data_IF_338948693263
#
_entry.id   IF_338948693263
#
_cell.length_a   1.000
_cell.length_b   1.000
_cell.length_c   1.000
_cell.angle_alpha   90.00
_cell.angle_beta   90.00
_cell.angle_gamma   90.00
#
_symmetry.space_group_name_H-M   'P 1'
#
loop_
_entity.id
_entity.type
_entity.pdbx_description
1 polymer ?
#
# COMPACT_ATOMS: atom_id res chain seq x y z
N UNK A 1 -26.14 -27.83 55.86
CA UNK A 1 -25.56 -28.45 54.49
C UNK A 1 -24.43 -27.81 54.72
N UNK A 2 -23.12 -27.93 55.32
CA UNK A 2 -22.61 -28.76 55.78
C UNK A 2 -22.33 -30.29 54.94
N UNK A 3 -21.53 -30.36 53.62
CA UNK A 3 -19.98 -30.85 54.41
C UNK A 3 -18.76 -30.37 53.92
N UNK A 4 -17.62 -30.03 54.95
CA UNK A 4 -16.24 -29.87 54.31
C UNK A 4 -15.43 -30.84 54.93
N UNK A 5 -15.15 -31.76 54.19
CA UNK A 5 -14.00 -33.11 54.89
C UNK A 5 -13.81 -34.04 53.62
N UNK A 6 -12.99 -34.35 53.40
CA UNK A 6 -11.69 -34.45 54.23
C UNK A 6 -10.25 -35.05 53.26
N UNK A 7 -9.17 -34.34 53.39
CA UNK A 7 -7.26 -34.95 54.41
C UNK A 7 -7.30 -36.59 54.21
N UNK A 8 -6.05 -36.55 53.87
CA UNK A 8 -5.14 -38.37 54.26
C UNK A 8 -5.21 -38.97 52.66
N UNK A 9 -3.88 -39.87 52.82
CA UNK A 9 -2.56 -39.95 53.59
C UNK A 9 -1.95 -40.55 52.69
N UNK A 10 -0.26 -40.09 52.92
CA UNK A 10 0.73 -41.16 52.80
C UNK A 10 0.44 -42.94 52.66
N UNK A 11 1.52 -43.20 51.18
CA UNK A 11 2.22 -43.48 51.55
C UNK A 11 3.76 -43.96 50.99
N UNK A 12 4.76 -43.92 51.69
CA UNK A 12 5.74 -44.13 51.08
C UNK A 12 6.39 -45.50 50.30
N UNK A 13 7.26 -45.36 49.30
CA UNK A 13 8.26 -46.59 48.69
C UNK A 13 9.63 -45.97 48.14
N UNK A 14 10.27 -46.13 48.82
CA UNK A 14 12.02 -45.66 47.85
C UNK A 14 12.10 -46.75 46.64
N UNK A 15 12.39 -46.32 45.93
CA UNK A 15 13.16 -46.96 44.93
C UNK A 15 14.03 -45.84 44.21
N UNK A 16 15.55 -46.46 44.51
CA UNK A 16 16.85 -45.36 44.23
C UNK A 16 17.18 -46.47 42.42
N UNK A 17 16.64 -45.56 41.43
CA UNK A 17 17.16 -46.03 40.10
C UNK A 17 18.29 -45.28 39.95
N UNK A 18 19.34 -46.25 39.83
CA UNK A 18 20.36 -45.42 39.00
C UNK A 18 20.13 -44.87 37.82
N UNK A 19 20.58 -43.64 38.15
CA UNK A 19 20.32 -42.81 36.52
C UNK A 19 21.86 -43.15 35.73
N UNK A 20 22.23 -44.24 35.13
CA UNK A 20 23.04 -44.28 34.51
C UNK A 20 22.88 -43.22 33.31
N UNK A 21 23.63 -42.19 33.58
CA UNK A 21 23.78 -41.12 32.53
C UNK A 21 24.18 -41.20 31.27
N UNK A 22 23.21 -41.77 30.59
CA UNK A 22 24.10 -41.65 28.82
C UNK A 22 23.79 -40.30 28.74
N UNK A 23 25.60 -39.44 28.31
CA UNK A 23 25.87 -38.31 27.72
C UNK A 23 24.87 -38.20 26.80
N UNK A 24 23.97 -37.90 26.54
CA UNK A 24 23.04 -37.12 24.86
C UNK A 24 24.29 -35.93 24.56
N UNK A 25 25.00 -36.26 23.88
CA UNK A 25 25.28 -34.52 23.45
C UNK A 25 24.57 -33.41 22.50
N UNK A 26 23.83 -32.92 22.57
CA UNK A 26 23.23 -31.86 22.01
C UNK A 26 24.20 -31.59 20.99
N UNK A 27 24.72 -32.20 19.61
CA UNK A 27 25.26 -31.84 18.66
C UNK A 27 23.95 -30.37 17.71
N UNK A 28 24.31 -29.43 18.74
CA UNK A 28 23.77 -27.91 18.16
C UNK A 28 23.71 -28.21 16.90
N UNK A 29 22.54 -28.66 15.55
CA UNK A 29 23.17 -28.45 14.27
C UNK A 29 23.48 -26.54 14.12
N UNK A 30 24.52 -26.09 12.85
CA UNK A 30 24.51 -24.93 12.51
C UNK A 30 23.44 -24.34 12.05
N UNK A 31 23.08 -23.88 12.55
CA UNK A 31 21.81 -22.98 11.69
C UNK A 31 22.32 -22.36 10.66
N UNK A 32 21.70 -23.29 9.40
CA UNK A 32 21.86 -22.83 8.34
C UNK A 32 21.82 -21.12 8.33
N UNK A 33 22.71 -20.26 7.78
CA UNK A 33 21.85 -18.81 7.82
C UNK A 33 20.47 -19.24 6.45
N UNK A 34 19.61 -18.54 7.43
CA UNK A 34 18.51 -17.95 6.57
C UNK A 34 18.85 -17.09 5.96
N UNK A 35 19.09 -17.42 4.49
CA UNK A 35 19.16 -16.21 3.05
C UNK A 35 18.09 -15.65 3.54
N UNK A 36 17.85 -14.95 3.78
CA UNK A 36 17.12 -13.40 3.52
C UNK A 36 17.20 -13.20 2.03
N UNK A 37 15.77 -13.76 1.47
CA UNK A 37 15.47 -13.88 0.48
C UNK A 37 15.63 -12.73 -0.50
N UNK A 38 17.14 -12.12 -0.87
CA UNK A 38 17.52 -11.24 -1.86
C UNK A 38 17.11 -12.47 -3.49
N UNK A 39 16.41 -13.05 -3.08
CA UNK A 39 15.56 -13.59 -4.64
C UNK A 39 15.10 -12.39 -5.30
N UNK A 40 15.69 -11.17 -5.68
CA UNK A 40 14.93 -9.67 -6.18
C UNK A 40 13.96 -10.29 -7.61
N UNK A 41 13.13 -9.30 -7.35
CA UNK A 41 11.71 -9.74 -8.40
C UNK A 41 11.95 -10.02 -9.50
N UNK A 42 12.83 -9.86 -10.16
CA UNK A 42 13.46 -9.99 -11.66
C UNK A 42 13.34 -9.48 -12.55
N UNK A 43 14.31 -9.32 -13.55
CA UNK A 43 13.75 -8.78 -14.92
C UNK A 43 12.65 -8.46 -15.48
N UNK A 44 12.16 -7.34 -16.05
CA UNK A 44 10.76 -7.42 -16.99
C UNK A 44 10.42 -8.60 -17.78
N UNK A 45 9.64 -10.22 -17.76
CA UNK A 45 9.44 -10.75 -18.38
C UNK A 45 8.85 -10.18 -20.10
N UNK A 46 9.09 -10.98 -20.78
CA UNK A 46 8.47 -11.02 -22.32
C UNK A 46 7.09 -10.83 -22.02
N UNK A 47 6.51 -9.54 -22.62
CA UNK A 47 5.49 -9.32 -23.20
C UNK A 47 5.15 -9.02 -24.98
N UNK A 48 3.86 -10.28 -24.99
CA UNK A 48 3.97 -10.28 -26.44
C UNK A 48 3.23 -8.27 -26.68
N UNK A 49 2.22 -7.92 -25.86
CA UNK A 49 2.11 -6.28 -26.13
C UNK A 49 2.46 -5.62 -25.00
N UNK A 50 3.68 -4.90 -25.02
CA UNK A 50 4.43 -4.34 -23.96
C UNK A 50 5.66 -4.62 -23.88
N UNK A 51 6.44 -4.08 -22.57
CA UNK A 51 5.86 -3.34 -21.43
C UNK A 51 5.66 -1.54 -22.17
N UNK A 52 4.26 -1.55 -21.50
CA UNK A 52 4.04 0.31 -22.16
C UNK A 52 3.63 0.97 -20.77
N UNK A 53 3.93 2.29 -21.36
CA UNK A 53 3.06 3.05 -19.47
C UNK A 53 2.17 3.85 -19.98
N UNK A 54 1.31 2.81 -18.72
CA UNK A 54 -0.11 3.38 -18.77
C UNK A 54 -0.39 4.69 -18.24
N UNK A 55 0.44 5.61 -17.82
CA UNK A 55 0.22 7.22 -18.18
C UNK A 55 0.09 7.57 -19.35
N UNK A 56 0.54 7.16 -20.32
CA UNK A 56 0.82 7.90 -21.95
C UNK A 56 0.61 7.07 -22.79
N UNK A 57 0.33 5.84 -22.69
CA UNK A 57 -0.38 4.69 -24.09
C UNK A 57 -1.73 4.15 -23.59
N UNK A 58 -2.72 5.82 -24.23
CA UNK A 58 -4.04 5.24 -24.58
C UNK A 58 -4.40 4.83 -25.63
N UNK A 59 -3.91 3.72 -26.44
CA UNK A 59 -4.36 3.70 -27.70
C UNK A 59 -5.16 2.42 -27.64
N UNK A 60 -5.13 1.93 -29.10
CA UNK A 60 -5.60 0.65 -29.12
C UNK A 60 -4.86 -0.67 -28.55
N UNK A 61 -3.82 0.09 -28.12
CA UNK A 61 -2.66 -1.69 -27.62
C UNK A 61 -3.50 -1.78 -26.02
N UNK A 62 -4.05 -0.40 -25.44
CA UNK A 62 -4.75 -0.32 -23.82
C UNK A 62 -5.96 -1.06 -24.87
N UNK A 63 -6.59 -0.51 -25.20
CA UNK A 63 -7.60 -1.24 -25.93
C UNK A 63 -7.90 -2.60 -25.29
N UNK A 64 -6.71 -3.14 -26.53
CA UNK A 64 -7.12 -4.70 -26.58
C UNK A 64 -6.79 -5.50 -25.60
N UNK A 65 -6.02 -4.88 -24.66
CA UNK A 65 -5.30 -5.38 -23.08
C UNK A 65 -6.67 -5.60 -22.18
N UNK A 66 -6.98 -4.50 -21.83
CA UNK A 66 -8.24 -3.92 -21.25
C UNK A 66 -9.54 -5.05 -21.28
N UNK A 67 -9.64 -5.41 -22.73
CA UNK A 67 -11.07 -5.60 -23.75
C UNK A 67 -10.96 -7.70 -23.46
N UNK A 68 -9.73 -8.19 -23.16
CA UNK A 68 -9.28 -9.38 -23.34
C UNK A 68 -8.94 -9.99 -21.99
N UNK A 69 -8.03 -8.90 -21.04
CA UNK A 69 -7.81 -9.57 -19.87
C UNK A 69 -7.94 -8.48 -18.68
N UNK A 70 -8.41 -7.73 -18.88
CA UNK A 70 -9.13 -6.66 -17.57
C UNK A 70 -10.13 -5.89 -17.95
N UNK A 71 -11.19 -7.12 -18.28
CA UNK A 71 -12.62 -7.06 -18.14
C UNK A 71 -13.23 -6.35 -16.90
N UNK A 72 -14.26 -6.17 -16.73
CA UNK A 72 -15.06 -6.00 -15.41
C UNK A 72 -15.29 -7.10 -14.35
N UNK A 73 -15.48 -7.79 -15.15
CA UNK A 73 -15.28 -9.48 -14.28
C UNK A 73 -13.91 -10.02 -13.52
N UNK A 74 -12.80 -9.54 -14.34
CA UNK A 74 -11.25 -9.59 -14.08
C UNK A 74 -11.55 -8.31 -12.80
N UNK A 75 -10.92 -7.48 -13.06
CA UNK A 75 -11.23 -6.01 -12.15
C UNK A 75 -11.91 -6.52 -10.85
N UNK A 76 -13.45 -7.26 -10.91
CA UNK A 76 -14.10 -7.10 -9.71
C UNK A 76 -13.45 -8.32 -8.97
N UNK A 77 -12.66 -9.42 -9.65
CA UNK A 77 -12.60 -10.67 -8.80
C UNK A 77 -13.59 -11.75 -8.73
N UNK A 78 -13.97 -11.84 -9.90
CA UNK A 78 -15.39 -12.27 -10.27
C UNK A 78 -14.75 -13.87 -11.21
N UNK A 79 -14.00 -13.28 -12.35
CA UNK A 79 -13.78 -15.04 -12.99
C UNK A 79 -12.73 -14.13 -13.87
N UNK A 80 -11.42 -15.21 -14.66
CA UNK A 80 -11.06 -14.76 -15.73
C UNK A 80 -11.55 -14.79 -17.00
N UNK A 81 -10.96 -14.20 -18.03
CA UNK A 81 -12.05 -14.26 -19.56
C UNK A 81 -11.00 -15.05 -20.33
N UNK A 82 -9.75 -14.69 -20.69
CA UNK A 82 -8.59 -15.66 -21.83
C UNK A 82 -8.01 -17.13 -20.77
N UNK A 83 -8.35 -16.91 -19.89
CA UNK A 83 -7.32 -17.98 -18.85
C UNK A 83 -8.34 -18.26 -17.60
N UNK A 84 -8.10 -19.23 -17.18
CA UNK A 84 -9.15 -19.94 -15.83
C UNK A 84 -9.01 -19.52 -14.51
N UNK A 85 -8.02 -18.57 -14.31
CA UNK A 85 -7.73 -17.82 -13.17
C UNK A 85 -7.84 -16.16 -12.98
N UNK A 86 -8.32 -15.10 -12.48
CA UNK A 86 -8.23 -14.05 -12.30
C UNK A 86 -6.63 -13.57 -12.38
N UNK A 87 -5.78 -14.78 -11.04
CA UNK A 87 -4.43 -13.81 -11.55
C UNK A 87 -3.30 -14.11 -12.44
N UNK A 88 -3.93 -14.49 -13.47
CA UNK A 88 -3.66 -14.86 -14.66
C UNK A 88 -3.77 -13.92 -15.92
N UNK A 89 -5.21 -13.44 -15.79
CA UNK A 89 -5.79 -11.97 -16.62
C UNK A 89 -4.79 -11.19 -15.85
N UNK A 90 -4.84 -10.78 -14.68
CA UNK A 90 -3.39 -9.51 -14.05
C UNK A 90 -2.34 -9.87 -14.34
N UNK A 91 -2.11 -10.60 -14.71
CA UNK A 91 -0.80 -11.11 -14.96
C UNK A 91 -0.49 -10.72 -16.57
N UNK A 92 -1.15 -10.79 -16.98
CA UNK A 92 -0.72 -10.73 -18.55
C UNK A 92 -1.04 -8.67 -19.17
N UNK A 93 -2.30 -8.19 -18.00
CA UNK A 93 -2.00 -7.22 -18.30
C UNK A 93 -1.03 -6.30 -17.51
N UNK A 94 -0.36 -7.12 -16.21
CA UNK A 94 0.94 -6.53 -15.95
C UNK A 94 2.06 -6.85 -16.77
N UNK A 95 2.71 -7.41 -17.20
CA UNK A 95 3.15 -7.88 -18.47
C UNK A 95 3.14 -6.54 -19.18
N UNK A 96 1.78 -6.24 -20.08
CA UNK A 96 1.99 -5.47 -20.41
C UNK A 96 1.81 -3.98 -20.16
N UNK A 97 1.28 -3.92 -19.41
CA UNK A 97 1.10 -2.49 -18.85
C UNK A 97 2.03 -2.32 -17.08
N UNK A 98 3.11 -2.61 -16.63
CA UNK A 98 3.21 -2.76 -15.31
C UNK A 98 3.37 -1.83 -14.77
N UNK A 99 2.73 -0.46 -14.93
CA UNK A 99 2.30 0.41 -13.59
C UNK A 99 0.50 0.58 -14.02
N UNK A 100 0.04 -0.27 -14.71
CA UNK A 100 -1.42 -0.16 -14.96
C UNK A 100 -1.83 -0.21 -13.17
N UNK A 101 -2.49 0.72 -13.22
CA UNK A 101 -2.97 1.02 -11.98
C UNK A 101 -4.02 0.53 -10.82
N UNK A 102 -4.97 0.56 -12.23
CA UNK A 102 -6.15 -0.66 -11.85
C UNK A 102 -6.12 -2.21 -11.68
N UNK A 103 -5.12 -2.43 -12.60
CA UNK A 103 -4.82 -4.14 -12.48
C UNK A 103 -3.97 -4.15 -11.21
N UNK A 104 -2.74 -3.36 -10.69
CA UNK A 104 -1.88 -3.40 -9.44
C UNK A 104 -3.48 -3.64 -8.26
N UNK A 105 -4.31 -2.17 -8.31
CA UNK A 105 -5.27 -2.57 -7.38
C UNK A 105 -6.07 -3.67 -7.05
N UNK A 106 -6.51 -4.45 -8.54
CA UNK A 106 -6.78 -5.89 -8.54
C UNK A 106 -6.02 -6.80 -7.54
N UNK A 107 -4.99 -6.76 -8.37
CA UNK A 107 -3.98 -7.90 -7.75
C UNK A 107 -3.88 -7.76 -6.24
N UNK A 108 -4.08 -6.70 -6.00
CA UNK A 108 -3.30 -6.36 -4.13
C UNK A 108 -5.06 -6.77 -3.55
N UNK A 109 -6.19 -6.30 -4.50
CA UNK A 109 -7.36 -6.89 -4.02
C UNK A 109 -7.43 -8.54 -3.90
N UNK A 110 -7.13 -9.34 -4.82
CA UNK A 110 -6.80 -10.75 -4.38
C UNK A 110 -5.84 -11.54 -4.30
N UNK A 111 -4.87 -10.61 -4.11
CA UNK A 111 -4.06 -10.96 -2.51
C UNK A 111 -4.57 -11.39 -1.60
N UNK A 112 -5.05 -10.25 -0.91
CA UNK A 112 -6.04 -10.22 0.25
C UNK A 112 -7.11 -10.68 0.71
N UNK A 113 -8.17 -10.69 -0.63
CA UNK A 113 -9.35 -12.25 -0.71
C UNK A 113 -9.00 -13.38 -0.82
N UNK A 114 -7.76 -14.06 -1.32
CA UNK A 114 -7.32 -15.09 -1.13
C UNK A 114 -6.29 -15.77 -0.11
N UNK A 115 -5.92 -14.43 0.96
CA UNK A 115 -4.70 -14.66 1.61
C UNK A 115 -3.44 -15.02 1.36
N UNK A 116 -2.90 -15.34 0.13
CA UNK A 116 -2.06 -15.51 -0.43
C UNK A 116 -1.03 -14.30 -0.73
N UNK A 117 0.62 -14.58 -0.81
CA UNK A 117 1.35 -13.21 -1.34
C UNK A 117 1.38 -13.35 -3.01
N UNK A 118 0.74 -14.68 -3.75
CA UNK A 118 1.14 -14.73 -4.79
C UNK A 118 -0.33 -15.64 -5.08
N UNK A 119 -0.89 -14.70 -5.81
CA UNK A 119 -2.94 -15.61 -6.34
C UNK A 119 -2.51 -16.63 -7.37
N UNK A 120 -3.59 -17.98 -7.80
CA UNK A 120 -3.09 -18.83 -8.53
C UNK A 120 -3.50 -18.13 -9.80
N UNK A 121 -2.39 -18.74 -10.64
CA UNK A 121 -2.14 -18.28 -11.83
C UNK A 121 -1.56 -16.73 -12.17
N UNK A 122 -0.52 -16.33 -11.40
CA UNK A 122 -0.05 -15.28 -10.75
C UNK A 122 0.96 -15.25 -11.27
N UNK A 123 2.19 -15.21 -12.12
CA UNK A 123 3.52 -15.13 -12.48
C UNK A 123 4.35 -15.23 -11.08
N UNK A 124 3.94 -13.68 -10.59
CA UNK A 124 4.43 -13.37 -9.28
C UNK A 124 3.71 -12.81 -8.27
N UNK A 125 4.41 -12.59 -6.93
CA UNK A 125 3.63 -11.90 -6.02
C UNK A 125 3.44 -10.96 -6.27
N UNK A 126 1.80 -10.74 -5.09
CA UNK A 126 1.55 -8.67 -5.14
C UNK A 126 3.05 -8.12 -5.07
N UNK A 127 3.74 -8.64 -3.90
CA UNK A 127 5.18 -7.73 -3.78
C UNK A 127 5.83 -7.73 -5.13
N UNK A 128 6.21 -8.63 -5.58
CA UNK A 128 6.89 -8.06 -6.83
C UNK A 128 6.31 -7.74 -8.37
N UNK A 129 4.79 -7.83 -8.34
CA UNK A 129 3.79 -6.49 -8.73
C UNK A 129 4.29 -5.11 -9.13
N UNK A 130 4.12 -4.67 -7.87
CA UNK A 130 4.51 -3.32 -6.95
C UNK A 130 5.67 -2.82 -7.07
N UNK A 131 6.53 -3.52 -7.13
CA UNK A 131 7.76 -3.19 -7.08
C UNK A 131 8.73 -3.02 -8.42
N UNK A 132 8.00 -4.15 -8.97
CA UNK A 132 8.35 -3.83 -10.93
C UNK A 132 8.00 -2.71 -11.08
N UNK A 133 6.40 -2.29 -10.83
CA UNK A 133 5.48 -0.95 -11.02
C UNK A 133 6.95 -0.01 -10.86
N UNK A 134 7.17 0.23 -9.99
CA UNK A 134 7.88 1.51 -9.23
C UNK A 134 8.99 1.56 -10.02
N UNK A 135 9.72 0.19 -9.83
CA UNK A 135 11.30 0.18 -10.87
C UNK A 135 10.77 1.05 -12.72
N UNK A 136 9.46 0.23 -13.17
CA UNK A 136 9.15 0.71 -14.41
C UNK A 136 8.75 1.56 -14.90
N UNK A 137 8.52 2.78 -13.80
CA UNK A 137 7.96 4.17 -13.64
C UNK A 137 8.27 4.72 -12.92
N UNK A 138 9.03 5.06 -12.57
CA UNK A 138 9.72 5.99 -11.42
C UNK A 138 9.26 7.33 -11.00
N UNK A 139 8.76 8.15 -12.04
CA UNK A 139 8.12 9.37 -11.61
C UNK A 139 6.19 9.11 -11.39
N UNK A 140 5.90 7.87 -11.31
CA UNK A 140 4.86 7.43 -11.10
C UNK A 140 4.45 7.13 -9.74
N UNK A 141 3.47 9.01 -9.21
CA UNK A 141 3.69 8.86 -7.60
C UNK A 141 2.29 7.40 -7.24
N UNK A 142 1.44 7.62 -8.13
CA UNK A 142 0.21 6.28 -7.67
C UNK A 142 0.76 4.97 -7.93
N UNK A 143 1.63 4.45 -8.44
CA UNK A 143 2.29 2.56 -8.43
C UNK A 143 3.21 2.89 -6.76
N UNK A 144 4.10 4.47 -6.86
CA UNK A 144 4.31 4.38 -5.31
C UNK A 144 3.38 4.12 -4.33
N UNK A 145 2.37 4.99 -4.24
CA UNK A 145 1.54 4.81 -3.25
C UNK A 145 0.97 3.54 -3.03
N UNK A 146 0.85 2.75 -4.15
CA UNK A 146 0.23 1.60 -3.95
C UNK A 146 1.25 0.98 -2.92
N UNK A 147 2.87 0.89 -3.96
CA UNK A 147 3.59 -0.47 -3.04
C UNK A 147 3.68 0.28 -1.24
N UNK A 148 3.68 1.47 -1.37
CA UNK A 148 3.64 1.85 0.21
C UNK A 148 2.26 1.49 1.16
N UNK A 149 1.35 1.75 0.50
CA UNK A 149 -0.07 0.83 1.49
C UNK A 149 0.07 -0.32 1.32
N UNK A 150 0.99 -1.49 0.69
CA UNK A 150 1.20 -2.58 0.52
C UNK A 150 2.24 -2.78 1.64
N UNK A 151 3.02 -2.06 1.59
CA UNK A 151 4.40 -2.15 2.42
C UNK A 151 3.39 -1.84 3.94
N UNK A 152 2.98 -0.79 4.20
CA UNK A 152 2.18 -0.94 5.58
C UNK A 152 1.86 -2.04 5.98
N UNK A 153 0.69 -2.52 5.07
CA UNK A 153 -0.20 -3.82 5.68
C UNK A 153 0.62 -5.05 6.27
N UNK A 154 2.14 -5.05 5.26
CA UNK A 154 2.74 -6.17 5.37
C UNK A 154 3.88 -5.70 6.88
N UNK A 155 3.60 -4.63 7.62
CA UNK A 155 4.34 -3.71 8.56
C UNK A 155 5.80 -3.96 8.19
N UNK A 156 5.90 -3.34 6.96
CA UNK A 156 7.05 -3.24 6.70
C UNK A 156 7.02 -1.46 6.41
N UNK A 157 7.08 -0.97 7.39
CA UNK A 157 6.87 0.60 7.88
C UNK A 157 8.03 1.69 7.01
N UNK A 158 9.12 1.20 7.33
CA UNK A 158 10.68 1.66 6.97
C UNK A 158 10.18 2.07 5.33
N UNK A 159 10.23 0.87 5.07
CA UNK A 159 10.17 0.53 2.86
C UNK A 159 8.90 1.50 2.72
N UNK A 160 7.57 1.77 3.13
CA UNK A 160 6.40 2.09 2.77
C UNK A 160 6.59 3.43 3.23
N UNK A 161 7.30 4.40 3.78
CA UNK A 161 7.65 5.33 3.82
C UNK A 161 8.66 6.13 3.70
N UNK A 162 9.58 5.29 2.99
CA UNK A 162 10.37 5.76 1.93
C UNK A 162 10.00 5.42 0.49
N UNK A 163 8.85 4.48 0.17
CA UNK A 163 7.99 4.86 -0.67
C UNK A 163 7.12 5.91 -1.51
N UNK A 164 6.67 6.16 0.12
CA UNK A 164 5.36 7.69 0.25
C UNK A 164 6.31 8.97 -0.11
N UNK A 165 7.93 9.09 0.59
CA UNK A 165 8.10 10.32 0.23
C UNK A 165 8.43 10.60 -0.91
N UNK A 166 8.72 9.67 -2.05
CA UNK A 166 9.35 10.04 -3.24
C UNK A 166 7.88 9.96 -4.05
N UNK A 167 6.26 9.46 -3.50
CA UNK A 167 5.58 9.72 -4.19
C UNK A 167 4.85 11.85 -3.58
N UNK A 168 4.76 12.05 -2.47
CA UNK A 168 5.14 13.24 -1.94
C UNK A 168 6.32 14.00 -2.92
N UNK A 169 7.01 13.86 -3.42
CA UNK A 169 7.76 14.48 -4.44
C UNK A 169 7.29 15.12 -5.52
N UNK A 170 6.90 13.88 -5.88
CA UNK A 170 6.24 13.53 -7.42
C UNK A 170 4.98 14.63 -7.23
N UNK A 171 4.37 14.22 -6.19
CA UNK A 171 3.00 14.96 -6.28
C UNK A 171 2.83 16.47 -6.98
N UNK A 172 3.91 17.69 -6.49
CA UNK A 172 4.55 18.48 -6.75
C UNK A 172 2.85 19.49 -6.37
N UNK A 173 2.39 20.21 -7.73
CA UNK A 173 1.08 21.11 -7.05
C UNK A 173 -0.03 20.22 -7.32
N UNK A 174 -0.22 18.71 -7.69
CA UNK A 174 -1.28 18.17 -8.12
C UNK A 174 -1.90 18.18 -6.95
N UNK A 175 -3.32 18.87 -6.75
CA UNK A 175 -4.17 18.82 -5.44
C UNK A 175 -4.50 17.20 -5.27
N UNK A 176 -4.97 16.50 -6.42
CA UNK A 176 -5.61 15.37 -6.26
C UNK A 176 -4.65 14.31 -5.36
N UNK A 177 -3.26 14.53 -6.05
CA UNK A 177 -2.02 13.40 -5.66
C UNK A 177 -1.98 13.57 -4.36
N UNK A 178 -1.46 15.14 -3.65
CA UNK A 178 -1.47 15.19 -2.50
C UNK A 178 -2.09 14.79 -1.84
N UNK A 179 -3.76 15.38 -1.75
CA UNK A 179 -4.88 14.26 -1.06
C UNK A 179 -4.74 13.07 -1.16
N UNK A 180 -4.31 11.96 -1.96
CA UNK A 180 -3.76 10.83 -2.04
C UNK A 180 -3.14 9.88 -1.23
N UNK A 181 -1.53 11.26 -1.34
CA UNK A 181 -0.50 11.41 -0.50
C UNK A 181 -1.05 11.57 0.82
N UNK A 182 -1.61 12.20 1.38
CA UNK A 182 -1.83 12.13 2.92
C UNK A 182 -3.16 11.18 2.75
N UNK A 183 -3.80 10.35 2.43
CA UNK A 183 -4.66 9.06 2.59
C UNK A 183 -3.51 8.14 2.81
N UNK A 184 -2.32 7.60 2.25
CA UNK A 184 -1.39 6.86 2.69
C UNK A 184 -0.67 6.87 4.03
N UNK A 185 -0.50 8.39 4.22
CA UNK A 185 0.25 8.58 5.33
C UNK A 185 -0.59 8.14 6.46
N UNK A 186 -1.54 8.81 6.01
CA UNK A 186 -2.89 8.19 7.55
C UNK A 186 -3.33 7.04 7.50
N UNK A 187 -3.00 6.15 6.91
CA UNK A 187 -3.13 4.64 6.86
C UNK A 187 -1.89 3.99 7.31
N UNK A 188 -0.72 4.96 7.24
CA UNK A 188 0.25 4.28 8.10
C UNK A 188 0.57 4.96 8.85
N UNK A 189 -0.14 5.81 9.73
CA UNK A 189 -0.09 6.58 10.95
C UNK A 189 0.93 8.15 11.23
N UNK A 190 1.06 8.42 10.04
CA UNK A 190 2.04 9.72 9.95
C UNK A 190 0.63 10.62 10.01
N UNK A 191 0.25 11.01 10.96
CA UNK A 191 -0.71 11.71 11.25
C UNK A 191 -0.86 13.26 10.69
N UNK A 192 0.59 13.87 11.34
CA UNK A 192 1.25 15.22 11.53
C UNK A 192 1.31 15.43 9.43
N UNK A 193 1.75 14.32 8.77
CA UNK A 193 2.33 14.51 7.44
C UNK A 193 1.13 14.64 6.62
N UNK A 194 -0.06 13.58 7.19
CA UNK A 194 -1.43 13.53 6.39
C UNK A 194 -1.74 15.08 6.57
N UNK A 195 -2.08 15.26 8.04
CA UNK A 195 -2.65 16.81 8.53
C UNK A 195 -2.03 17.76 7.04
N UNK A 196 -0.93 17.91 7.18
CA UNK A 196 0.10 19.18 6.22
C UNK A 196 -0.45 18.62 4.92
N UNK A 197 -0.45 17.59 4.42
CA UNK A 197 -0.68 17.82 2.91
C UNK A 197 -2.74 17.63 2.89
N UNK A 198 -3.27 17.52 3.76
CA UNK A 198 -4.93 17.81 3.52
C UNK A 198 -4.92 19.68 3.28
N UNK A 199 -4.11 20.49 4.26
CA UNK A 199 -4.30 21.51 4.67
C UNK A 199 -3.60 22.14 2.68
N UNK A 200 -2.71 21.36 2.41
CA UNK A 200 -2.05 21.70 0.86
C UNK A 200 -3.05 21.39 -0.03
N UNK A 201 -3.46 20.53 0.15
CA UNK A 201 -4.73 20.24 -1.24
C UNK A 201 -5.59 21.15 -0.93
N UNK A 202 -5.96 21.55 0.35
CA UNK A 202 -7.09 22.71 0.94
C UNK A 202 -7.12 23.88 -0.25
N UNK A 203 -5.56 23.99 -0.05
CA UNK A 203 -5.02 25.70 -0.38
C UNK A 203 -4.68 25.42 -1.60
N UNK A 204 -4.56 24.01 -2.58
CA UNK A 204 -4.50 23.77 -3.90
C UNK A 204 -6.14 24.00 -4.74
N UNK A 205 -7.35 24.45 -3.74
CA UNK A 205 -8.42 24.42 -4.34
C UNK A 205 -9.10 22.99 -4.69
N UNK A 206 -8.40 21.67 -3.74
CA UNK A 206 -9.21 20.28 -3.62
C UNK A 206 -10.47 20.66 -2.53
N UNK A 207 -11.49 20.89 -3.09
CA UNK A 207 -13.10 20.28 -2.30
C UNK A 207 -13.24 19.45 -1.82
N UNK A 208 -12.54 18.09 -2.51
CA UNK A 208 -12.74 16.70 -1.86
C UNK A 208 -12.26 16.67 0.11
N UNK A 209 -12.93 16.59 0.28
CA UNK A 209 -13.31 16.00 2.39
C UNK A 209 -12.37 14.79 2.90
N UNK A 210 -12.81 13.85 2.52
CA UNK A 210 -12.66 12.14 2.45
C UNK A 210 -11.30 12.26 3.57
N UNK A 211 -10.18 12.64 2.79
CA UNK A 211 -9.19 13.41 4.30
C UNK A 211 -9.15 14.36 5.36
N UNK A 212 -9.86 15.08 5.30
CA UNK A 212 -10.06 16.27 6.50
C UNK A 212 -10.98 14.89 7.20
N UNK A 213 -12.01 14.47 6.68
CA UNK A 213 -12.95 13.80 7.43
C UNK A 213 -12.42 12.35 8.28
N UNK A 214 -11.37 11.49 8.08
CA UNK A 214 -10.77 10.62 7.76
C UNK A 214 -10.09 11.31 9.35
N UNK A 215 -9.07 12.48 8.85
CA UNK A 215 -8.21 13.00 10.25
C UNK A 215 -9.09 13.18 11.62
N UNK A 216 -10.49 13.98 10.90
CA UNK A 216 -11.26 14.31 12.33
C UNK A 216 -11.62 13.26 13.08
N UNK A 217 -11.86 11.62 12.33
CA UNK A 217 -11.99 10.84 13.12
C UNK A 217 -11.20 9.81 13.54
N UNK A 218 -9.97 10.17 13.44
CA UNK A 218 -8.97 9.79 13.65
C UNK A 218 -8.54 10.66 15.26
N UNK A 219 -9.16 11.58 15.53
CA UNK A 219 -9.28 13.01 16.37
C UNK A 219 -7.93 13.40 16.18
N UNK A 220 -7.64 13.59 14.84
CA UNK A 220 -5.84 14.39 14.39
C UNK A 220 -6.24 15.56 13.55
N UNK A 221 -7.11 15.85 12.99
CA UNK A 221 -7.73 17.16 12.62
C UNK A 221 -7.14 18.48 13.70
N UNK A 222 -6.66 19.32 12.66
CA UNK A 222 -6.46 21.23 13.48
C UNK A 222 -6.89 21.67 12.12
N UNK A 223 -7.18 23.11 12.34
CA UNK A 223 -7.97 23.65 11.52
C UNK A 223 -6.75 24.18 11.14
N UNK A 224 -6.26 24.76 9.71
CA UNK A 224 -4.68 25.25 9.50
C UNK A 224 -5.10 26.56 10.21
N UNK A 225 -3.76 27.41 10.28
CA UNK A 225 -3.64 28.99 10.46
C UNK A 225 -4.20 29.74 9.57
N UNK A 226 -4.94 30.62 10.30
CA UNK A 226 -5.80 31.32 9.12
C UNK A 226 -4.81 32.37 8.39
N UNK A 227 -4.99 31.97 7.37
CA UNK A 227 -4.30 32.88 6.05
C UNK A 227 -4.42 34.22 6.69
N UNK A 228 -3.01 34.86 6.71
CA UNK A 228 -3.11 36.19 6.77
C UNK A 228 -3.70 37.18 5.62
N UNK A 229 -4.98 37.61 5.66
CA UNK A 229 -5.81 38.15 4.84
C UNK A 229 -4.63 39.61 4.18
N UNK A 230 -4.40 39.07 2.99
CA UNK A 230 -4.58 39.47 1.76
C UNK A 230 -5.03 41.50 2.16
N UNK A 231 -3.91 42.07 2.48
CA UNK A 231 -3.94 43.22 2.54
C UNK A 231 -5.23 44.12 2.04
N UNK A 232 -6.81 44.23 2.00
CA UNK A 232 -7.78 44.75 1.54
C UNK A 232 -7.12 45.89 0.14
N UNK A 233 -6.96 45.85 -1.03
CA UNK A 233 -6.70 46.68 -1.63
C UNK A 233 -7.60 48.04 -1.64
N UNK A 234 -6.45 49.15 -1.03
CA UNK A 234 -7.31 50.28 -0.77
C UNK A 234 -7.98 50.96 -1.91
N UNK A 235 -9.45 51.28 -1.27
CA UNK A 235 -9.76 51.85 -2.58
C UNK A 235 -9.49 52.94 -2.05
N UNK A 236 -8.97 53.37 -3.78
CA UNK A 236 -8.04 55.01 -4.14
C UNK A 236 -9.27 56.07 -4.11
N UNK A 237 -9.90 56.43 -2.88
CA UNK A 237 -10.88 57.87 -3.13
C UNK A 237 -10.43 58.34 -4.41
N UNK A 238 -11.65 58.29 -5.38
CA UNK A 238 -11.98 59.48 -6.14
C UNK A 238 -12.38 60.53 -5.83
N UNK A 239 -11.74 61.53 -5.83
CA UNK A 239 -11.62 62.90 -5.68
C UNK A 239 -12.64 63.52 -6.76
N UNK A 240 -13.31 63.80 -6.54
CA UNK A 240 -13.94 65.24 -7.73
C UNK A 240 -13.37 65.85 -7.96
N UNK A 241 -13.52 66.10 -9.07
CA UNK A 241 -12.39 67.62 -9.76
C UNK A 241 -13.70 68.17 -9.91
N UNK A 242 -13.40 69.12 -8.92
CA UNK A 242 -14.29 71.17 -9.24
C UNK A 242 -13.35 71.56 -10.12
N UNK A 243 -13.78 72.68 -11.29
CA UNK A 243 -13.72 73.94 -11.29
C UNK A 243 -12.94 73.79 -12.68
N UNK A 244 -13.76 74.55 -13.36
CA UNK A 244 -13.27 75.21 -14.77
C UNK A 244 -14.34 76.00 -15.75
#
# INVERSE_FOLDING_TARGET
>A
MFEFERLCGLCLRFLALLALGIGTTCVAAPAAPATAATGGCGGFPRADNGPYDYRTVQDHRLKIVEQYHFTPNVEALVSGNSTANVGGELSFTLRAFPNHHRALVSMVRLGDKLKTAQPPGAMFSVDCWLERATRFAVDDPIARMLRASWLGKKGRQQEALEQLKVADVLAGDNGFTVHNVGLVYLELGEYELALSRAHKAAVLGLQRTTLRDALKSAGKWREPDPVPSAPAASEAASAPAGGG
#
